data_IF_214008853368
#
_entry.id   IF_214008853368
#
_cell.length_a   1.000
_cell.length_b   1.000
_cell.length_c   1.000
_cell.angle_alpha   90.00
_cell.angle_beta   90.00
_cell.angle_gamma   90.00
#
_symmetry.space_group_name_H-M   'P 1'
#
loop_
_entity.id
_entity.type
_entity.pdbx_description
1 polymer ?
#
# COMPACT_ATOMS: atom_id res chain seq x y z
N UNK A 1 6.46 24.16 -2.13
CA UNK A 1 5.85 23.83 -3.07
C UNK A 1 6.25 22.40 -3.52
N UNK A 2 7.03 22.00 -3.79
CA UNK A 2 7.41 20.40 -3.84
C UNK A 2 7.18 19.53 -2.56
N UNK A 3 7.42 19.49 -1.42
CA UNK A 3 6.81 18.79 -0.98
C UNK A 3 5.49 18.40 -0.66
N UNK A 4 4.58 19.79 -0.66
CA UNK A 4 2.81 19.86 -0.55
C UNK A 4 2.25 19.19 -2.07
N UNK A 5 3.23 19.59 -3.43
CA UNK A 5 2.93 18.16 -4.15
C UNK A 5 2.92 17.03 -3.85
N UNK A 6 3.97 16.08 -3.61
CA UNK A 6 4.45 14.93 -3.30
C UNK A 6 3.17 14.55 -2.42
N UNK A 7 3.41 15.27 -1.25
CA UNK A 7 2.00 15.12 -0.29
C UNK A 7 0.71 14.80 -1.10
N UNK A 8 0.49 15.27 -1.75
CA UNK A 8 -1.01 15.04 -2.45
C UNK A 8 -1.04 13.62 -3.44
N UNK A 9 0.36 13.71 -4.11
CA UNK A 9 -0.02 13.20 -5.71
C UNK A 9 0.64 11.60 -5.52
N UNK A 10 1.32 11.61 -4.35
CA UNK A 10 2.42 10.28 -3.97
C UNK A 10 0.92 9.23 -3.05
N UNK A 11 0.08 9.55 -2.44
CA UNK A 11 -0.96 8.54 -1.88
C UNK A 11 -2.04 8.02 -2.89
N UNK A 12 -2.44 9.31 -4.08
CA UNK A 12 -2.87 8.94 -5.08
C UNK A 12 -2.40 7.74 -6.37
N UNK A 13 -1.19 8.01 -6.31
CA UNK A 13 -0.19 7.51 -6.73
C UNK A 13 -0.12 5.32 -6.64
N UNK A 14 0.29 5.76 -5.60
CA UNK A 14 -0.20 4.38 -4.95
C UNK A 14 -1.21 3.85 -4.60
N UNK A 15 -2.34 4.47 -4.35
CA UNK A 15 -3.30 4.07 -4.89
C UNK A 15 -4.02 3.51 -6.47
N UNK A 16 -3.72 4.25 -7.34
CA UNK A 16 -3.02 3.25 -8.73
C UNK A 16 -2.63 2.68 -8.63
N UNK A 17 -0.96 2.02 -8.25
CA UNK A 17 -0.24 1.24 -8.13
C UNK A 17 -1.01 -0.11 -7.58
N UNK A 18 -1.78 0.03 -6.51
CA UNK A 18 -2.17 -0.66 -5.70
C UNK A 18 -3.76 -1.30 -6.54
N UNK A 19 -4.90 -0.83 -7.05
CA UNK A 19 -5.34 -1.50 -8.01
C UNK A 19 -5.08 -2.13 -9.05
N UNK A 20 -3.71 -1.38 -9.87
CA UNK A 20 -3.22 -2.66 -11.15
C UNK A 20 -2.72 -3.33 -10.15
N UNK A 21 -2.16 -3.30 -9.18
CA UNK A 21 -1.66 -4.27 -8.64
C UNK A 21 -2.65 -5.35 -8.10
N UNK A 22 -3.85 -5.28 -7.88
CA UNK A 22 -4.98 -5.65 -7.51
C UNK A 22 -5.67 -6.93 -9.00
N UNK A 23 -5.70 -6.16 -9.81
CA UNK A 23 -6.06 -7.09 -11.36
C UNK A 23 -4.86 -7.90 -11.53
N UNK A 24 -3.64 -7.53 -11.25
CA UNK A 24 -2.59 -8.25 -11.62
C UNK A 24 -2.55 -9.32 -10.87
N UNK A 25 -2.81 -9.52 -9.06
CA UNK A 25 -3.00 -10.35 -8.69
C UNK A 25 -4.06 -11.66 -8.87
N UNK A 26 -5.32 -11.01 -9.36
CA UNK A 26 -6.60 -11.62 -9.67
C UNK A 26 -6.42 -12.54 -10.78
N UNK A 27 -5.62 -11.86 -11.93
CA UNK A 27 -5.23 -12.16 -12.51
C UNK A 27 -4.35 -13.67 -12.47
N UNK A 28 -3.37 -13.58 -12.00
CA UNK A 28 -2.43 -14.69 -11.57
C UNK A 28 -3.10 -15.67 -10.19
N UNK A 29 -4.09 -15.04 -9.92
CA UNK A 29 -4.77 -16.14 -8.60
C UNK A 29 -3.75 -16.11 -7.70
N UNK A 30 -2.95 -14.76 -7.24
CA UNK A 30 -2.14 -14.77 -5.74
C UNK A 30 -2.86 -14.11 -5.24
N UNK A 31 -3.86 -15.23 -4.55
CA UNK A 31 -4.41 -15.03 -3.54
C UNK A 31 -4.05 -13.96 -2.23
N UNK A 32 -2.63 -14.51 -1.69
CA UNK A 32 -2.16 -13.73 -0.79
C UNK A 32 -1.78 -12.19 -0.91
N UNK A 33 -1.57 -11.38 -2.11
CA UNK A 33 -1.33 -9.91 -1.91
C UNK A 33 -3.04 -9.24 -2.31
N UNK A 34 -4.53 -9.99 -2.54
CA UNK A 34 -5.29 -9.02 -2.20
C UNK A 34 -5.59 -8.62 -1.27
N UNK A 35 -5.73 -9.37 -0.23
CA UNK A 35 -5.84 -8.63 1.33
C UNK A 35 -4.99 -7.35 1.30
N UNK A 36 -3.49 -7.54 0.95
CA UNK A 36 -2.94 -6.36 1.34
C UNK A 36 -2.93 -4.90 1.04
N UNK A 37 -3.28 -5.63 -0.58
CA UNK A 37 -2.92 -4.52 -1.72
C UNK A 37 -4.87 -3.14 -1.05
N UNK A 38 -5.73 -4.39 -0.42
CA UNK A 38 -6.97 -3.73 -0.27
C UNK A 38 -6.95 -2.94 1.22
N UNK A 39 -5.89 -3.28 1.95
CA UNK A 39 -5.81 -2.84 3.03
C UNK A 39 -4.81 -1.36 3.01
N UNK A 40 -3.76 -1.48 1.54
CA UNK A 40 -3.21 -0.17 1.55
C UNK A 40 -4.18 0.55 0.70
N UNK A 41 -5.25 0.45 -0.10
CA UNK A 41 -6.54 1.39 -0.71
C UNK A 41 -7.42 1.96 1.01
N UNK A 42 -7.85 0.72 1.98
CA UNK A 42 -8.53 1.70 2.61
C UNK A 42 -7.62 2.66 3.90
N UNK A 43 -6.38 1.96 3.97
CA UNK A 43 -5.33 3.54 4.65
C UNK A 43 -5.30 4.53 3.84
N UNK A 44 -5.02 4.50 2.44
CA UNK A 44 -5.37 6.03 1.83
C UNK A 44 -6.70 6.56 1.63
N UNK A 45 -7.74 5.88 2.17
CA UNK A 45 -9.05 6.19 1.73
C UNK A 45 -9.33 7.08 3.50
N UNK A 46 -8.61 6.17 4.35
CA UNK A 46 -8.97 6.54 6.02
C UNK A 46 -7.81 8.13 6.08
N UNK A 47 -6.41 8.01 5.08
CA UNK A 47 -5.70 9.47 5.31
C UNK A 47 -6.29 10.09 4.81
N UNK A 48 -6.72 10.57 3.64
CA UNK A 48 -7.82 11.58 2.83
C UNK A 48 -8.86 11.68 3.89
N UNK A 49 -9.76 10.91 4.55
CA UNK A 49 -11.02 11.36 5.25
C UNK A 49 -10.29 12.18 6.35
N UNK A 50 -9.27 11.56 6.91
CA UNK A 50 -8.58 12.36 8.50
C UNK A 50 -8.45 14.06 7.84
N UNK A 51 -7.48 13.77 6.78
CA UNK A 51 -7.52 14.85 6.13
C UNK A 51 -8.51 16.03 5.69
N UNK A 52 -9.62 15.39 5.23
CA UNK A 52 -10.71 16.50 4.30
C UNK A 52 -12.37 16.73 4.98
N UNK A 53 -12.26 15.45 6.05
CA UNK A 53 -13.58 15.50 6.58
C UNK A 53 -13.64 15.84 7.96
N UNK A 54 -12.69 15.60 8.99
CA UNK A 54 -11.95 15.87 10.05
C UNK A 54 -11.42 17.29 10.17
N UNK A 55 -11.95 17.72 10.28
CA UNK A 55 -10.74 19.62 10.27
C UNK A 55 -10.91 19.63 11.89
N UNK A 56 -9.24 19.68 11.87
CA UNK A 56 -8.80 20.60 13.42
C UNK A 56 -7.78 18.81 13.96
N UNK A 57 -7.77 19.11 15.44
CA UNK A 57 -6.46 17.93 15.86
C UNK A 57 -7.06 16.72 15.69
N UNK A 58 -8.36 16.11 15.74
CA UNK A 58 -8.60 14.71 15.72
C UNK A 58 -8.62 14.30 14.07
N UNK A 59 -8.77 14.88 13.15
CA UNK A 59 -8.43 14.56 11.50
C UNK A 59 -6.62 14.38 11.47
N UNK A 60 -6.04 15.23 12.18
CA UNK A 60 -4.64 15.16 11.86
C UNK A 60 -4.45 13.64 12.42
N UNK A 61 -4.96 13.21 13.68
CA UNK A 61 -4.61 11.76 14.42
C UNK A 61 -5.55 10.65 13.57
N UNK A 62 -6.38 10.72 12.83
CA UNK A 62 -7.05 9.92 11.93
C UNK A 62 -5.89 9.90 10.78
N UNK A 63 -5.61 10.71 9.98
CA UNK A 63 -4.82 10.74 8.77
C UNK A 63 -3.04 10.30 9.46
N UNK A 64 -2.73 10.70 10.61
CA UNK A 64 -1.25 9.88 11.11
C UNK A 64 -1.47 8.46 11.23
N UNK A 65 -2.35 8.12 12.19
CA UNK A 65 -2.94 6.38 11.76
C UNK A 65 -3.00 5.93 10.40
N UNK A 66 -3.99 6.27 9.33
CA UNK A 66 -3.68 5.78 8.20
C UNK A 66 -2.59 6.08 7.26
N UNK A 67 -1.82 6.90 7.97
CA UNK A 67 0.07 7.20 7.00
C UNK A 67 0.65 5.89 7.57
N UNK A 68 0.58 5.66 8.66
CA UNK A 68 1.29 4.36 9.97
C UNK A 68 0.88 3.18 8.83
N UNK A 69 -0.67 3.41 8.94
CA UNK A 69 -0.46 1.99 8.51
C UNK A 69 -0.47 2.04 7.06
N UNK A 70 -0.47 2.56 6.41
CA UNK A 70 -0.05 2.61 5.00
C UNK A 70 1.49 2.38 4.82
N UNK A 71 1.94 2.83 5.44
CA UNK A 71 3.62 2.80 5.68
C UNK A 71 4.15 0.67 5.82
N UNK A 72 3.26 0.58 7.06
CA UNK A 72 3.60 -1.03 7.48
C UNK A 72 3.03 -1.80 6.17
N UNK A 73 1.97 -1.54 5.50
CA UNK A 73 1.31 -2.30 4.36
C UNK A 73 2.62 -2.54 3.28
N UNK A 74 3.15 -1.50 3.00
CA UNK A 74 4.05 -1.15 1.92
C UNK A 74 5.61 -1.96 2.46
N UNK A 75 5.83 -1.98 3.46
CA UNK A 75 7.01 -2.54 4.22
C UNK A 75 6.79 -4.18 4.00
N UNK A 76 5.75 -4.83 4.46
CA UNK A 76 4.89 -6.30 4.52
C UNK A 76 5.23 -5.92 3.00
N UNK A 77 4.17 -5.75 1.87
CA UNK A 77 4.44 -5.80 0.65
C UNK A 77 5.60 -5.92 -0.04
N UNK A 78 6.54 -5.54 -0.09
CA UNK A 78 7.83 -5.22 -0.66
C UNK A 78 8.99 -6.44 0.56
N UNK A 79 8.96 -6.85 0.97
CA UNK A 79 9.04 -8.09 1.67
C UNK A 79 8.92 -9.21 0.91
N UNK A 80 7.16 -9.35 1.08
CA UNK A 80 6.93 -10.22 0.02
C UNK A 80 7.55 -10.66 -1.57
N UNK A 81 7.50 -9.75 -2.02
CA UNK A 81 7.92 -9.11 -3.33
C UNK A 81 9.68 -9.84 -3.36
N UNK A 82 10.23 -9.29 -2.50
CA UNK A 82 11.63 -9.71 -1.80
C UNK A 82 11.95 -11.01 -1.97
N UNK A 83 10.89 -12.13 -0.90
CA UNK A 83 11.14 -13.21 -0.67
C UNK A 83 11.00 -14.08 -2.40
N UNK A 84 9.58 -13.63 -2.66
CA UNK A 84 9.20 -14.39 -3.92
C UNK A 84 9.95 -13.99 -5.06
N UNK A 85 10.84 -12.67 -5.12
CA UNK A 85 11.94 -13.12 -5.84
C UNK A 85 13.29 -13.42 -5.37
N UNK A 86 13.75 -13.80 -4.58
CA UNK A 86 14.52 -14.90 -3.75
C UNK A 86 14.57 -16.30 -4.48
N UNK A 87 13.09 -16.42 -4.11
CA UNK A 87 12.53 -17.87 -4.31
C UNK A 87 12.85 -18.05 -5.70
N UNK A 88 12.37 -17.28 -6.54
CA UNK A 88 12.53 -17.77 -8.37
C UNK A 88 13.95 -17.37 -8.55
N UNK A 89 14.93 -17.02 -7.74
CA UNK A 89 16.54 -16.60 -8.46
C UNK A 89 17.40 -18.12 -7.82
N UNK A 90 16.50 -18.74 -6.38
CA UNK A 90 16.96 -20.06 -5.87
C UNK A 90 15.67 -21.26 -6.92
N UNK A 91 16.22 -21.55 -7.94
CA UNK A 91 15.74 -23.18 -8.35
C UNK A 91 15.75 -23.65 -6.98
N UNK A 92 14.92 -24.64 -6.54
CA UNK A 92 15.30 -25.93 -5.82
C UNK A 92 16.53 -26.34 -6.40
N UNK A 93 17.64 -26.26 -5.80
CA UNK A 93 18.92 -27.75 -6.23
C UNK A 93 17.94 -28.54 -5.39
N UNK A 94 17.32 -29.60 -6.59
CA UNK A 94 16.90 -30.83 -5.90
C UNK A 94 17.59 -31.76 -4.48
N UNK A 95 17.16 -31.87 -3.63
CA UNK A 95 17.14 -33.11 -2.82
C UNK A 95 15.82 -33.44 -2.58
#
# INVERSE_FOLDING_TARGET
MFASVLFIYLPISISLLSILGLFWAIKNKRKVYVPLLILVNLSIITHFVGLKLIRGFEGMGVSMLGAILLGICLIILALILITDSIKKRKPQSSI
#
